data_IF_366379632931
#
_entry.id   IF_366379632931
#
_cell.length_a   1.000
_cell.length_b   1.000
_cell.length_c   1.000
_cell.angle_alpha   90.00
_cell.angle_beta   90.00
_cell.angle_gamma   90.00
#
_symmetry.space_group_name_H-M   'P 1'
#
loop_
_entity.id
_entity.type
_entity.pdbx_description
1 polymer ?
#
# COMPACT_ATOMS: atom_id res chain seq x y z
N UNK A 1 19.94 16.74 -37.69
CA UNK A 1 18.61 17.80 -38.34
C UNK A 1 17.79 17.11 -38.94
N UNK A 2 16.52 17.21 -38.36
CA UNK A 2 15.40 16.51 -38.25
C UNK A 2 15.13 14.97 -37.32
N UNK A 3 15.34 15.47 -36.04
CA UNK A 3 14.99 14.22 -35.21
C UNK A 3 13.70 15.27 -34.11
N UNK A 4 13.45 16.46 -33.86
CA UNK A 4 12.49 17.10 -33.16
C UNK A 4 11.01 16.95 -34.36
N UNK A 5 10.98 17.06 -35.32
CA UNK A 5 10.10 16.96 -35.81
C UNK A 5 9.05 16.00 -36.06
N UNK A 6 9.42 14.43 -35.66
CA UNK A 6 8.79 12.95 -35.43
C UNK A 6 8.10 12.98 -33.96
N UNK A 7 9.19 13.98 -32.99
CA UNK A 7 8.22 13.92 -31.53
C UNK A 7 7.04 14.87 -31.28
N UNK A 8 7.57 16.04 -32.94
CA UNK A 8 6.18 16.88 -32.89
C UNK A 8 4.62 16.39 -33.29
N UNK A 9 5.28 15.46 -34.39
CA UNK A 9 4.13 15.22 -35.17
C UNK A 9 3.31 13.45 -34.56
N UNK A 10 4.25 12.89 -33.81
CA UNK A 10 3.80 11.59 -32.67
C UNK A 10 2.53 12.65 -31.86
N UNK A 11 3.33 13.40 -31.18
CA UNK A 11 2.02 14.36 -30.06
C UNK A 11 0.75 14.71 -30.82
N UNK A 12 1.18 15.34 -31.93
CA UNK A 12 -0.40 15.85 -33.08
C UNK A 12 -1.16 14.76 -33.16
N UNK A 13 -0.67 13.64 -33.67
CA UNK A 13 -1.42 12.30 -33.65
C UNK A 13 -2.22 11.94 -32.58
N UNK A 14 -1.75 11.92 -30.98
CA UNK A 14 -2.14 11.60 -30.37
C UNK A 14 -3.49 12.77 -29.74
N UNK A 15 -2.92 13.86 -29.83
CA UNK A 15 -4.16 14.93 -29.91
C UNK A 15 -5.52 14.41 -30.15
N UNK A 16 -5.45 13.57 -31.27
CA UNK A 16 -6.43 13.58 -32.19
C UNK A 16 -7.17 12.01 -31.68
N UNK A 17 -7.09 11.21 -30.99
CA UNK A 17 -7.61 10.32 -29.83
C UNK A 17 -8.64 10.96 -29.18
N UNK A 18 -10.19 11.10 -29.88
CA UNK A 18 -11.64 11.65 -29.26
C UNK A 18 -11.79 11.18 -28.08
N UNK A 19 -11.35 12.11 -26.91
CA UNK A 19 -11.36 11.62 -25.69
C UNK A 19 -12.76 11.96 -25.24
N UNK A 20 -13.37 10.97 -24.53
CA UNK A 20 -14.85 10.61 -23.83
C UNK A 20 -14.80 11.61 -22.08
N UNK A 21 -15.86 12.27 -22.28
CA UNK A 21 -15.61 13.32 -20.97
C UNK A 21 -15.72 12.20 -19.81
N UNK A 22 -15.21 12.38 -18.87
CA UNK A 22 -15.47 11.65 -17.42
C UNK A 22 -16.77 12.01 -17.09
N UNK A 23 -17.38 10.95 -16.73
CA UNK A 23 -19.22 11.67 -15.80
C UNK A 23 -18.76 11.48 -14.52
N UNK A 24 -19.75 12.46 -13.97
CA UNK A 24 -19.37 11.96 -12.23
C UNK A 24 -20.12 10.24 -11.60
N UNK A 25 -20.99 9.92 -12.21
CA UNK A 25 -21.01 8.53 -12.02
C UNK A 25 -19.46 7.69 -12.00
N UNK A 26 -18.99 7.99 -12.87
CA UNK A 26 -17.55 6.97 -13.14
C UNK A 26 -16.83 7.48 -12.45
N UNK A 27 -16.57 8.77 -11.92
CA UNK A 27 -15.93 9.45 -10.91
C UNK A 27 -16.15 8.64 -9.69
N UNK A 28 -17.65 8.76 -8.89
CA UNK A 28 -17.97 8.34 -8.21
C UNK A 28 -17.84 6.72 -7.99
N UNK A 29 -18.08 5.88 -9.27
CA UNK A 29 -18.03 4.52 -8.64
C UNK A 29 -16.49 4.37 -8.95
N UNK A 30 -15.58 5.13 -9.08
CA UNK A 30 -14.14 5.21 -9.07
C UNK A 30 -13.65 4.77 -7.77
N UNK A 31 -14.25 6.35 -7.18
CA UNK A 31 -13.77 6.62 -5.48
C UNK A 31 -14.25 4.81 -4.75
N UNK A 32 -15.34 4.91 -4.91
CA UNK A 32 -15.91 3.78 -3.94
C UNK A 32 -14.87 2.41 -4.23
N UNK A 33 -14.81 2.36 -5.57
CA UNK A 33 -13.81 0.88 -5.81
C UNK A 33 -12.00 1.71 -5.10
N UNK A 34 -12.07 2.73 -5.52
CA UNK A 34 -10.61 2.72 -4.52
C UNK A 34 -10.84 2.46 -2.91
N UNK A 35 -12.34 3.09 -1.96
CA UNK A 35 -12.08 2.80 -0.67
C UNK A 35 -12.55 1.29 -0.20
N UNK A 36 -12.98 0.53 -1.22
CA UNK A 36 -12.39 -1.15 -1.48
C UNK A 36 -11.84 -1.38 -1.58
N UNK A 37 -10.65 -1.20 -2.03
CA UNK A 37 -9.41 -1.52 -2.31
C UNK A 37 -8.86 -0.81 -1.40
N UNK A 38 -8.84 -0.16 -0.51
CA UNK A 38 -8.33 0.06 0.86
C UNK A 38 -8.23 -0.75 1.85
N UNK A 39 -9.24 -1.52 1.84
CA UNK A 39 -10.09 -2.20 3.16
C UNK A 39 -8.92 -3.43 3.46
N UNK A 40 -8.51 -4.35 2.60
CA UNK A 40 -7.80 -5.70 2.99
C UNK A 40 -6.51 -5.24 3.57
N UNK A 41 -6.57 -5.80 4.66
CA UNK A 41 -5.76 -6.05 5.66
C UNK A 41 -5.73 -7.59 5.96
N UNK A 42 -4.67 -8.23 5.01
CA UNK A 42 -4.97 -9.65 5.36
C UNK A 42 -5.58 -10.70 6.78
N UNK A 43 -6.25 -11.73 6.22
CA UNK A 43 -7.19 -12.40 7.39
C UNK A 43 -5.90 -12.74 8.28
N UNK A 44 -5.55 -13.12 9.20
CA UNK A 44 -4.37 -13.62 10.19
C UNK A 44 -5.07 -15.42 10.06
N UNK A 45 -4.09 -15.97 9.38
CA UNK A 45 -4.73 -18.05 9.21
C UNK A 45 -4.09 -18.15 10.94
N UNK A 46 -4.99 -18.38 11.68
CA UNK A 46 -4.84 -18.87 13.12
C UNK A 46 -4.88 -20.45 13.34
N UNK A 47 -3.82 -20.34 12.45
CA UNK A 47 -2.89 -21.64 12.69
C UNK A 47 -2.35 -22.61 13.80
N UNK A 48 -1.59 -21.32 14.65
CA UNK A 48 -1.52 -21.57 16.45
C UNK A 48 -2.35 -22.49 16.97
N UNK A 49 -3.71 -21.89 16.42
CA UNK A 49 -4.51 -23.34 17.65
C UNK A 49 -5.13 -24.46 16.67
N UNK A 50 -3.78 -25.00 15.71
CA UNK A 50 -4.31 -26.08 15.26
C UNK A 50 -2.60 -26.51 15.00
N UNK A 51 -1.46 -25.76 15.59
CA UNK A 51 -0.28 -26.51 15.90
C UNK A 51 -0.39 -27.72 16.73
N UNK A 52 1.39 -28.09 17.13
CA UNK A 52 2.08 -28.87 18.13
C UNK A 52 2.60 -28.01 18.83
N UNK A 53 2.82 -28.66 20.32
CA UNK A 53 3.99 -28.45 20.67
C UNK A 53 5.49 -28.21 20.15
N UNK A 54 6.79 -28.07 20.61
CA UNK A 54 7.79 -28.34 19.76
C UNK A 54 8.21 -30.54 19.65
N UNK A 55 7.18 -31.06 20.90
CA UNK A 55 7.14 -32.35 20.74
C UNK A 55 6.43 -33.49 19.30
N UNK A 56 5.71 -32.51 18.62
CA UNK A 56 5.03 -32.51 17.42
C UNK A 56 3.67 -33.74 17.40
N UNK A 57 3.29 -33.53 19.23
CA UNK A 57 2.10 -35.02 19.39
C UNK A 57 1.03 -33.82 20.30
N UNK A 58 1.82 -32.86 21.68
CA UNK A 58 0.93 -32.20 21.94
C UNK A 58 0.47 -30.47 21.73
N UNK A 59 -1.23 -30.60 21.30
CA UNK A 59 -1.85 -29.59 20.94
C UNK A 59 -1.10 -28.11 21.21
N UNK A 60 -0.92 -27.19 20.77
CA UNK A 60 -0.39 -26.31 21.36
C UNK A 60 -1.22 -25.23 21.78
N UNK A 61 -0.50 -24.84 23.55
CA UNK A 61 -0.98 -23.94 23.96
C UNK A 61 -0.86 -22.67 24.26
N UNK A 62 -1.74 -21.93 23.60
CA UNK A 62 -1.78 -20.71 23.36
C UNK A 62 -1.94 -19.36 24.57
N UNK A 63 -2.33 -19.97 25.75
CA UNK A 63 -2.50 -19.16 26.91
C UNK A 63 -1.13 -18.80 27.70
N UNK A 64 0.05 -20.05 27.61
CA UNK A 64 1.03 -19.53 28.18
C UNK A 64 2.23 -18.20 27.16
N UNK A 65 2.68 -17.73 28.40
CA UNK A 65 3.65 -16.41 27.45
C UNK A 65 4.77 -16.97 26.46
N UNK A 66 5.30 -16.86 25.59
CA UNK A 66 6.14 -17.38 24.97
C UNK A 66 6.44 -18.53 24.57
N UNK A 67 5.01 -19.32 23.68
CA UNK A 67 4.50 -20.49 23.42
C UNK A 67 5.19 -20.34 22.23
N UNK A 68 6.11 -21.92 21.89
CA UNK A 68 6.63 -22.03 20.34
C UNK A 68 5.93 -23.19 19.94
N UNK A 69 5.19 -22.64 18.86
CA UNK A 69 3.93 -23.61 18.18
C UNK A 69 4.29 -24.44 16.94
N UNK A 70 4.32 -25.27 15.99
CA UNK A 70 4.87 -25.61 15.01
C UNK A 70 3.30 -26.49 14.04
N UNK A 71 2.87 -25.94 13.41
CA UNK A 71 2.07 -26.69 12.38
C UNK A 71 3.13 -27.26 10.84
N UNK A 72 2.53 -28.16 10.37
CA UNK A 72 2.45 -29.08 9.49
C UNK A 72 2.50 -28.42 8.68
N UNK A 73 3.43 -28.68 7.56
CA UNK A 73 3.90 -27.89 6.10
C UNK A 73 4.64 -28.93 4.99
N UNK A 74 3.66 -29.67 4.26
CA UNK A 74 4.26 -30.56 3.22
C UNK A 74 4.70 -31.48 3.75
N UNK A 75 5.63 -31.67 3.91
CA UNK A 75 6.58 -32.90 4.70
C UNK A 75 7.29 -32.30 5.65
N UNK A 76 7.24 -31.53 6.40
CA UNK A 76 7.88 -30.90 7.21
C UNK A 76 7.16 -30.28 8.33
N UNK A 77 7.40 -29.70 9.50
CA UNK A 77 6.85 -28.90 10.36
C UNK A 77 7.87 -27.60 10.77
N UNK A 78 7.08 -26.70 10.61
CA UNK A 78 7.63 -25.27 10.50
C UNK A 78 7.09 -24.55 11.82
N UNK A 79 7.47 -23.56 11.98
CA UNK A 79 6.90 -22.45 13.03
C UNK A 79 5.36 -21.58 12.61
N UNK A 80 4.71 -21.68 13.19
CA UNK A 80 3.00 -21.13 13.05
C UNK A 80 3.08 -19.83 12.55
N UNK A 81 4.10 -18.47 13.47
CA UNK A 81 4.38 -17.44 12.58
C UNK A 81 4.69 -17.11 11.33
N UNK A 82 5.64 -18.43 11.11
CA UNK A 82 6.44 -18.70 9.63
C UNK A 82 5.35 -19.33 8.66
N UNK A 83 4.46 -19.83 9.15
CA UNK A 83 3.16 -20.19 8.29
C UNK A 83 2.70 -18.76 7.16
N UNK A 84 2.51 -17.93 8.29
CA UNK A 84 1.63 -17.00 7.69
C UNK A 84 3.02 -15.87 6.64
N UNK A 85 3.99 -16.09 7.26
CA UNK A 85 4.92 -15.37 6.51
C UNK A 85 5.25 -15.96 5.03
N UNK A 86 4.72 -17.69 5.15
CA UNK A 86 5.57 -17.99 3.80
C UNK A 86 4.03 -18.08 2.68
N UNK A 87 2.52 -18.23 3.48
CA UNK A 87 1.58 -18.15 2.40
C UNK A 87 1.65 -16.09 1.87
N UNK A 88 1.99 -15.54 2.68
CA UNK A 88 1.66 -14.06 1.74
C UNK A 88 2.93 -14.31 0.92
N UNK A 89 4.36 -14.71 1.37
CA UNK A 89 5.90 -14.75 0.36
C UNK A 89 4.97 -15.07 -0.90
N UNK A 90 4.35 -16.70 -0.72
CA UNK A 90 3.73 -17.30 -2.00
C UNK A 90 2.82 -16.56 -2.81
N UNK A 91 1.85 -15.56 -2.17
CA UNK A 91 0.60 -14.99 -2.52
C UNK A 91 1.44 -13.49 -3.55
N UNK A 92 2.71 -12.93 -2.71
CA UNK A 92 3.31 -12.01 -3.80
C UNK A 92 3.66 -12.45 -4.61
N UNK A 93 4.42 -13.60 -4.85
CA UNK A 93 4.80 -14.12 -5.82
C UNK A 93 4.18 -14.34 -7.54
N UNK A 94 2.93 -14.69 -6.70
CA UNK A 94 1.96 -15.28 -7.71
C UNK A 94 1.06 -13.94 -8.20
N UNK A 95 1.30 -12.93 -7.35
CA UNK A 95 0.96 -11.76 -7.64
C UNK A 95 1.91 -10.85 -8.79
N UNK A 96 3.03 -10.82 -8.43
CA UNK A 96 4.06 -10.35 -9.41
C UNK A 96 3.81 -11.09 -10.56
N UNK A 97 3.61 -12.40 -10.72
CA UNK A 97 3.43 -12.97 -12.00
C UNK A 97 2.11 -12.57 -12.95
N UNK A 98 0.91 -12.39 -11.98
CA UNK A 98 -0.41 -11.72 -12.52
C UNK A 98 -0.01 -10.57 -12.91
N UNK A 99 0.69 -9.36 -12.42
CA UNK A 99 1.05 -7.76 -12.69
C UNK A 99 1.71 -7.58 -14.08
N UNK A 100 2.53 -8.46 -14.18
CA UNK A 100 2.94 -8.75 -15.66
C UNK A 100 2.42 -8.60 -16.63
N UNK A 101 1.69 -10.11 -16.18
CA UNK A 101 0.88 -10.59 -17.29
C UNK A 101 0.09 -9.59 -17.80
N UNK A 102 -1.14 -8.97 -16.70
CA UNK A 102 -2.62 -8.59 -16.70
C UNK A 102 -2.06 -7.06 -16.98
N UNK A 103 -1.26 -6.56 -16.62
CA UNK A 103 -0.95 -5.19 -16.80
C UNK A 103 -0.35 -4.78 -18.05
N UNK A 104 0.22 -5.55 -19.32
CA UNK A 104 0.18 -5.20 -20.45
C UNK A 104 -1.32 -5.66 -21.36
N UNK A 105 -1.97 -6.02 -20.92
CA UNK A 105 -3.03 -6.96 -21.49
C UNK A 105 -4.33 -5.69 -21.42
N UNK A 106 -4.33 -5.09 -19.82
CA UNK A 106 -5.16 -4.13 -19.73
C UNK A 106 -4.99 -3.12 -20.25
N UNK A 107 -3.63 -2.29 -20.80
CA UNK A 107 -3.63 -1.47 -21.16
C UNK A 107 -4.34 -1.15 -22.94
N UNK A 108 -4.53 -2.56 -23.52
CA UNK A 108 -5.39 -2.64 -24.83
C UNK A 108 -6.80 -3.38 -24.26
N UNK A 109 -7.41 -2.01 -25.37
CA UNK A 109 -8.98 -2.05 -25.46
C UNK A 109 -9.32 -1.67 -24.44
N UNK A 110 -10.80 -2.18 -23.84
CA UNK A 110 -11.70 -1.80 -22.45
C UNK A 110 -11.65 -2.91 -21.62
N UNK A 111 -10.52 -3.35 -21.38
CA UNK A 111 -10.05 -4.52 -20.96
C UNK A 111 -9.61 -4.45 -19.50
N UNK A 112 -9.08 -2.98 -18.55
CA UNK A 112 -8.55 -2.28 -17.97
C UNK A 112 -9.94 -2.72 -16.71
N UNK A 113 -11.49 -1.90 -17.20
CA UNK A 113 -12.28 -2.28 -16.16
C UNK A 113 -12.85 -3.45 -15.99
N UNK A 114 -12.59 -4.32 -17.08
CA UNK A 114 -13.41 -5.41 -16.95
C UNK A 114 -12.78 -6.58 -15.51
N UNK A 115 -11.18 -6.27 -15.56
CA UNK A 115 -9.95 -6.99 -15.08
C UNK A 115 -10.11 -6.35 -13.46
N UNK A 116 -10.14 -4.79 -13.31
CA UNK A 116 -10.34 -4.13 -11.97
C UNK A 116 -11.98 -4.83 -11.42
N UNK A 117 -12.65 -4.80 -12.02
CA UNK A 117 -14.02 -5.47 -11.18
C UNK A 117 -13.88 -6.74 -10.97
N UNK A 118 -13.26 -7.98 -12.15
CA UNK A 118 -13.38 -9.23 -12.04
C UNK A 118 -12.39 -9.61 -10.62
N UNK A 119 -11.73 -8.72 -10.32
CA UNK A 119 -10.73 -9.23 -9.63
C UNK A 119 -11.45 -8.83 -8.52
N UNK A 120 -11.53 -7.56 -8.11
CA UNK A 120 -12.64 -7.11 -7.06
C UNK A 120 -13.42 -8.09 -6.87
N UNK A 121 -14.72 -8.39 -7.49
CA UNK A 121 -15.38 -9.50 -7.02
C UNK A 121 -14.66 -10.81 -6.38
N UNK A 122 -14.08 -11.29 -7.83
CA UNK A 122 -13.21 -12.19 -6.62
C UNK A 122 -12.50 -12.10 -5.97
N UNK A 123 -11.72 -10.84 -4.63
CA UNK A 123 -11.31 -11.01 -3.99
C UNK A 123 -12.27 -10.64 -2.71
N UNK A 124 -13.79 -9.78 -3.69
CA UNK A 124 -14.44 -10.09 -2.07
C UNK A 124 -15.48 -11.43 -1.94
N UNK A 125 -15.49 -12.05 -3.13
CA UNK A 125 -15.81 -13.95 -3.00
C UNK A 125 -15.07 -14.62 -1.92
N UNK A 126 -13.77 -14.75 -2.23
CA UNK A 126 -13.03 -15.42 -1.47
C UNK A 126 -13.11 -14.54 -0.25
N UNK A 127 -12.95 -13.35 0.39
CA UNK A 127 -12.84 -12.95 1.31
C UNK A 127 -14.21 -13.24 2.15
N UNK A 128 -15.49 -13.53 1.63
CA UNK A 128 -16.59 -13.51 2.27
C UNK A 128 -16.29 -15.33 2.55
N UNK A 129 -15.73 -16.05 1.51
CA UNK A 129 -15.17 -17.63 1.93
C UNK A 129 -14.55 -17.81 3.07
N UNK A 130 -14.12 -17.20 3.88
CA UNK A 130 -12.65 -17.20 5.12
C UNK A 130 -14.25 -17.65 6.29
N UNK A 131 -15.81 -17.05 6.21
CA UNK A 131 -16.35 -17.86 7.29
C UNK A 131 -16.67 -19.17 6.68
N UNK A 132 -16.36 -20.08 6.06
CA UNK A 132 -16.78 -21.59 5.55
C UNK A 132 -15.58 -22.18 6.96
N UNK A 133 -13.79 -21.16 6.86
CA UNK A 133 -13.27 -22.01 8.01
C UNK A 133 -13.36 -22.00 9.66
N UNK A 134 -14.61 -22.72 9.68
CA UNK A 134 -15.17 -22.79 11.15
C UNK A 134 -13.89 -23.39 12.28
N UNK A 135 -12.66 -24.68 11.59
CA UNK A 135 -12.38 -25.03 12.71
C UNK A 135 -10.84 -25.24 12.31
N UNK A 136 -9.68 -24.67 12.63
CA UNK A 136 -8.98 -24.26 13.41
C UNK A 136 -7.59 -25.11 12.08
N UNK A 137 -8.10 -26.35 11.99
CA UNK A 137 -7.70 -27.74 11.61
C UNK A 137 -7.73 -27.41 10.22
N UNK A 138 -8.52 -26.19 9.38
CA UNK A 138 -8.34 -26.00 8.18
C UNK A 138 -7.32 -25.38 7.85
N UNK A 139 -6.38 -25.32 8.46
CA UNK A 139 -5.51 -23.57 8.30
C UNK A 139 -5.13 -23.47 6.57
N UNK A 140 -4.40 -24.92 5.99
CA UNK A 140 -4.34 -25.14 4.72
C UNK A 140 -5.62 -24.69 3.60
N UNK A 141 -6.59 -24.30 4.11
CA UNK A 141 -7.72 -24.24 3.32
C UNK A 141 -7.53 -22.41 3.61
N UNK A 142 -7.64 -21.91 4.43
CA UNK A 142 -7.51 -20.62 5.04
C UNK A 142 -5.85 -19.76 4.35
N UNK A 143 -4.86 -20.89 3.81
CA UNK A 143 -3.75 -20.45 3.42
C UNK A 143 -4.42 -19.92 2.05
N UNK A 144 -4.98 -20.87 1.31
CA UNK A 144 -5.34 -20.74 -0.54
C UNK A 144 -6.30 -19.51 -0.34
N UNK A 145 -7.30 -19.54 0.56
CA UNK A 145 -7.34 -18.26 0.60
C UNK A 145 -7.05 -16.98 0.75
N UNK A 146 -6.04 -16.83 1.29
CA UNK A 146 -5.30 -16.20 1.68
C UNK A 146 -4.41 -15.07 0.27
N UNK A 147 -4.12 -16.51 -0.22
CA UNK A 147 -3.33 -15.97 -1.67
C UNK A 147 -4.19 -15.81 -2.63
N UNK A 148 -5.34 -16.14 -2.89
CA UNK A 148 -6.40 -15.23 -3.65
C UNK A 148 -6.75 -14.39 -3.26
N UNK A 149 -7.08 -14.31 -2.14
CA UNK A 149 -7.48 -12.57 -1.57
C UNK A 149 -6.65 -11.75 -2.04
N UNK A 150 -5.63 -12.02 -1.36
CA UNK A 150 -4.76 -11.21 -1.45
C UNK A 150 -3.60 -10.79 -3.09
N UNK A 151 -3.64 -12.05 -3.81
CA UNK A 151 -3.51 -11.70 -5.46
C UNK A 151 -4.41 -10.49 -5.91
N UNK A 152 -5.92 -10.90 -5.83
CA UNK A 152 -6.59 -10.18 -6.49
C UNK A 152 -6.90 -8.64 -5.85
N UNK A 153 -6.85 -8.76 -4.79
CA UNK A 153 -7.06 -7.13 -4.15
C UNK A 153 -5.78 -6.39 -4.65
N UNK A 154 -4.33 -6.82 -4.52
CA UNK A 154 -3.56 -6.10 -5.14
C UNK A 154 -3.77 -5.93 -6.87
N UNK A 155 -3.86 -6.76 -7.78
CA UNK A 155 -4.49 -6.60 -9.01
C UNK A 155 -5.68 -5.94 -9.21
N UNK A 156 -6.75 -5.89 -8.22
CA UNK A 156 -8.11 -4.95 -8.34
C UNK A 156 -7.56 -3.30 -8.08
N UNK A 157 -6.22 -3.08 -7.02
CA UNK A 157 -5.61 -2.02 -6.89
C UNK A 157 -4.96 -1.52 -7.56
N UNK A 158 -3.81 -1.95 -8.36
CA UNK A 158 -3.13 -1.46 -9.78
C UNK A 158 -4.40 -0.91 -10.91
N UNK A 159 -5.28 -1.67 -11.14
CA UNK A 159 -5.96 -1.43 -12.15
C UNK A 159 -6.75 -0.06 -12.25
N UNK A 160 -6.97 0.11 -10.53
CA UNK A 160 -7.94 1.45 -10.35
C UNK A 160 -7.17 2.43 -10.03
N UNK A 161 -5.50 2.40 -9.21
CA UNK A 161 -4.80 3.56 -9.78
C UNK A 161 -4.10 3.96 -10.82
N UNK A 162 -4.37 2.80 -11.97
CA UNK A 162 -4.06 3.26 -13.10
C UNK A 162 -4.64 4.45 -14.30
N UNK A 163 -6.10 3.91 -13.72
CA UNK A 163 -7.02 5.02 -14.03
C UNK A 163 -6.96 6.33 -13.64
N UNK A 164 -5.98 6.92 -12.53
CA UNK A 164 -5.47 8.17 -12.25
C UNK A 164 -4.93 9.45 -13.15
N UNK A 165 -3.82 9.32 -14.08
CA UNK A 165 -3.40 9.57 -15.23
C UNK A 165 -4.70 10.10 -16.64
N UNK A 166 -5.33 8.80 -16.74
CA UNK A 166 -6.45 8.54 -17.86
C UNK A 166 -7.48 9.36 -17.18
N UNK A 167 -8.08 9.58 -15.76
CA UNK A 167 -8.71 10.59 -15.30
C UNK A 167 -8.65 11.97 -15.32
N UNK A 168 -7.34 12.27 -15.08
CA UNK A 168 -7.01 13.79 -15.27
C UNK A 168 -7.25 14.23 -16.67
N UNK A 169 -6.79 13.67 -17.89
CA UNK A 169 -6.81 13.77 -19.18
C UNK A 169 -8.11 13.74 -19.42
N UNK A 170 -8.80 13.06 -19.38
CA UNK A 170 -10.26 13.17 -19.87
C UNK A 170 -11.68 13.91 -18.63
N UNK A 171 -10.65 14.74 -17.58
CA UNK A 171 -11.66 15.65 -16.86
C UNK A 171 -12.02 16.99 -17.64
N UNK A 172 -13.08 17.01 -17.69
CA UNK A 172 -13.72 18.47 -18.43
C UNK A 172 -13.15 19.31 -18.51
N UNK A 173 -13.07 20.00 -17.36
CA UNK A 173 -11.64 21.21 -17.27
C UNK A 173 -10.58 20.96 -18.31
N UNK A 174 -9.92 20.03 -18.61
CA UNK A 174 -8.92 20.02 -19.40
C UNK A 174 -9.46 20.03 -20.85
N UNK A 175 -10.62 19.25 -20.82
CA UNK A 175 -11.44 19.13 -22.75
C UNK A 175 -11.66 20.58 -22.46
N UNK A 176 -12.27 21.38 -22.11
CA UNK A 176 -12.34 22.83 -21.86
C UNK A 176 -11.36 23.67 -21.94
N UNK A 177 -10.44 23.32 -21.59
CA UNK A 177 -8.59 24.10 -21.60
C UNK A 177 -8.09 23.63 -23.16
N UNK A 178 -8.34 22.70 -23.60
CA UNK A 178 -7.89 22.16 -25.06
C UNK A 178 -9.21 22.78 -25.84
N UNK A 179 -10.01 22.81 -25.68
CA UNK A 179 -10.58 23.56 -26.85
C UNK A 179 -11.17 24.82 -26.97
N UNK A 180 -9.99 25.70 -25.62
CA UNK A 180 -9.86 27.04 -25.86
C UNK A 180 -8.85 27.40 -25.90
N UNK A 181 -7.87 26.98 -26.80
CA UNK A 181 -6.44 26.88 -27.16
C UNK A 181 -5.57 27.67 -26.21
N UNK A 182 -5.53 27.12 -24.75
CA UNK A 182 -4.31 27.32 -23.84
C UNK A 182 -3.43 27.13 -24.26
N UNK A 183 -2.24 27.79 -23.63
CA UNK A 183 -0.75 27.01 -23.69
C UNK A 183 -0.74 25.72 -23.34
N UNK A 184 0.18 24.96 -24.22
CA UNK A 184 0.40 23.33 -24.01
C UNK A 184 1.07 23.47 -22.47
N UNK A 185 2.00 24.73 -22.13
CA UNK A 185 2.52 24.64 -20.74
C UNK A 185 1.35 24.61 -19.57
N UNK A 186 0.56 25.60 -19.72
CA UNK A 186 -1.09 25.64 -19.15
C UNK A 186 -1.60 24.30 -18.21
N UNK A 187 -2.17 23.91 -20.03
CA UNK A 187 -2.58 22.95 -20.11
C UNK A 187 -2.16 21.63 -19.10
N UNK A 188 -0.84 21.12 -19.31
CA UNK A 188 -0.14 20.27 -18.49
C UNK A 188 0.11 20.76 -16.93
N UNK A 189 0.14 22.02 -16.64
CA UNK A 189 0.50 22.20 -15.49
C UNK A 189 -1.30 22.01 -14.82
N UNK A 190 -2.25 22.43 -15.77
CA UNK A 190 -3.52 22.22 -14.85
C UNK A 190 -4.21 20.31 -14.86
N UNK A 191 -3.27 19.50 -15.66
CA UNK A 191 -3.49 18.06 -15.42
C UNK A 191 -2.51 17.73 -14.81
N UNK A 192 -1.09 18.05 -14.15
CA UNK A 192 -0.66 17.68 -13.06
C UNK A 192 -1.07 18.38 -11.40
N UNK A 193 -1.65 19.37 -11.95
CA UNK A 193 -2.58 19.58 -10.57
C UNK A 193 -3.75 18.72 -10.21
N UNK A 194 -4.19 18.69 -11.44
CA UNK A 194 -5.71 17.35 -11.17
C UNK A 194 -5.40 16.26 -11.14
N UNK A 195 -3.89 15.80 -11.41
CA UNK A 195 -3.81 14.47 -11.24
C UNK A 195 -3.06 14.07 -9.56
N UNK A 196 -2.43 15.35 -8.98
CA UNK A 196 -2.54 15.52 -7.65
C UNK A 196 -3.61 15.36 -7.05
N UNK A 197 -4.83 16.11 -7.44
CA UNK A 197 -5.81 16.56 -6.59
C UNK A 197 -6.91 14.68 -6.57
N UNK A 198 -6.77 14.32 -7.82
CA UNK A 198 -7.52 13.06 -8.14
C UNK A 198 -7.04 11.67 -7.09
N UNK A 199 -5.52 11.79 -6.59
CA UNK A 199 -4.70 10.57 -6.41
C UNK A 199 -5.13 11.58 -4.81
N UNK A 200 -5.00 12.42 -3.91
CA UNK A 200 -5.15 12.77 -2.78
C UNK A 200 -6.33 11.95 -2.10
N UNK A 201 -7.74 12.59 -3.25
CA UNK A 201 -8.96 12.36 -3.25
C UNK A 201 -9.35 10.63 -2.91
N UNK A 202 -8.31 10.28 -3.78
CA UNK A 202 -8.51 8.68 -3.52
C UNK A 202 -7.88 8.17 -2.98
N UNK A 203 -6.89 8.28 -1.97
CA UNK A 203 -6.16 7.75 -0.97
C UNK A 203 -6.77 8.37 -0.04
N UNK A 204 -8.02 9.85 0.55
CA UNK A 204 -8.64 9.72 1.25
C UNK A 204 -9.97 8.88 1.49
N UNK A 205 -10.28 8.75 0.23
CA UNK A 205 -11.62 7.64 -0.04
C UNK A 205 -11.20 6.26 1.47
N UNK A 206 -9.96 5.82 0.49
CA UNK A 206 -9.21 5.12 1.29
C UNK A 206 -9.13 4.44 2.73
N UNK A 207 -8.15 5.44 3.59
CA UNK A 207 -8.25 6.20 4.39
C UNK A 207 -9.56 5.68 5.44
N UNK A 208 -10.41 6.68 4.68
CA UNK A 208 -12.05 6.80 5.46
C UNK A 208 -12.40 5.52 5.85
N UNK A 209 -12.44 4.38 4.55
CA UNK A 209 -13.25 3.34 4.54
C UNK A 209 -12.40 2.14 5.22
N UNK A 210 -10.71 2.55 5.37
CA UNK A 210 -9.85 2.21 6.39
C UNK A 210 -10.67 1.74 7.73
N UNK A 211 -10.67 3.30 7.95
CA UNK A 211 -10.84 3.64 9.60
C UNK A 211 -12.29 3.31 9.95
N UNK A 212 -13.34 3.37 9.01
CA UNK A 212 -14.74 2.81 9.55
C UNK A 212 -14.64 1.06 9.66
N UNK A 213 -13.86 0.85 9.35
CA UNK A 213 -14.10 -0.66 9.67
C UNK A 213 -12.93 -1.12 10.63
N UNK A 214 -11.86 -0.58 10.97
CA UNK A 214 -11.34 -0.81 12.30
C UNK A 214 -12.20 -0.74 13.32
N UNK A 215 -12.63 0.74 13.30
CA UNK A 215 -13.36 1.14 14.40
C UNK A 215 -14.92 0.11 14.46
N UNK A 216 -15.60 -0.58 13.49
CA UNK A 216 -16.70 -1.41 13.26
C UNK A 216 -15.60 -2.87 13.78
N UNK A 217 -14.64 -3.07 13.64
CA UNK A 217 -14.23 -4.70 14.05
C UNK A 217 -13.55 -4.24 15.67
N UNK A 218 -12.91 -3.20 16.06
CA UNK A 218 -12.37 -2.77 16.93
C UNK A 218 -13.98 -2.79 18.36
N UNK A 219 -14.69 -2.50 17.92
CA UNK A 219 -16.23 -2.38 18.58
C UNK A 219 -16.67 -3.87 18.69
N UNK A 220 -16.51 -4.61 17.70
CA UNK A 220 -17.34 -6.16 17.73
C UNK A 220 -15.89 -6.93 18.56
N UNK A 221 -14.81 -6.44 18.42
CA UNK A 221 -13.61 -7.52 19.42
C UNK A 221 -14.26 -7.02 20.90
N UNK A 222 -14.70 -5.58 21.37
CA UNK A 222 -14.77 -4.99 22.65
C UNK A 222 -15.71 -5.85 23.07
N UNK A 223 -16.92 -6.22 22.83
CA UNK A 223 -18.04 -6.33 23.14
C UNK A 223 -17.49 -7.84 23.33
N UNK A 224 -17.18 -9.03 22.82
CA UNK A 224 -16.82 -10.73 22.54
C UNK A 224 -15.76 -10.94 23.83
N UNK A 225 -15.21 -9.74 24.46
CA UNK A 225 -14.71 -9.95 25.91
C UNK A 225 -13.47 -11.29 25.69
N UNK A 226 -12.47 -11.34 24.33
CA UNK A 226 -11.42 -11.92 25.21
C UNK A 226 -11.07 -12.90 23.97
N UNK A 227 -10.02 -12.03 22.73
CA UNK A 227 -8.85 -13.35 22.12
C UNK A 227 -7.97 -11.80 21.72
N UNK A 228 -6.89 -12.38 22.03
CA UNK A 228 -5.23 -11.79 21.85
C UNK A 228 -5.36 -11.75 20.18
N UNK A 229 -6.05 -10.97 19.44
CA UNK A 229 -5.52 -11.00 17.81
C UNK A 229 -5.05 -9.99 16.75
N UNK A 230 -4.90 -9.18 18.00
CA UNK A 230 -5.03 -7.47 16.83
C UNK A 230 -3.45 -6.91 16.90
N UNK A 231 -2.10 -8.52 16.72
CA UNK A 231 -1.35 -7.84 17.31
C UNK A 231 0.25 -8.36 16.36
N UNK A 232 -0.09 -9.40 15.19
CA UNK A 232 0.79 -9.92 14.18
C UNK A 232 0.55 -8.75 12.85
N UNK A 233 -0.49 -8.09 12.98
CA UNK A 233 -0.91 -6.72 11.75
C UNK A 233 -0.02 -6.18 11.35
N UNK A 234 0.89 -6.34 11.56
CA UNK A 234 2.41 -5.34 11.58
C UNK A 234 3.85 -5.38 10.95
N UNK A 235 4.24 -7.08 10.92
CA UNK A 235 5.26 -7.22 10.48
C UNK A 235 4.75 -8.94 10.04
N UNK A 236 5.22 -8.82 8.93
CA UNK A 236 4.94 -9.92 8.01
C UNK A 236 5.12 -10.00 6.31
N UNK A 237 6.21 -9.56 5.81
CA UNK A 237 6.62 -9.73 4.26
C UNK A 237 7.75 -10.26 3.93
N UNK A 238 7.33 -10.43 2.56
CA UNK A 238 8.07 -11.11 1.29
C UNK A 238 7.09 -11.38 0.59
N UNK A 239 7.69 -11.42 -0.66
CA UNK A 239 9.03 -11.65 -1.66
C UNK A 239 8.60 -12.97 -2.45
N UNK A 240 9.51 -13.53 -3.26
CA UNK A 240 10.53 -12.52 -4.53
C UNK A 240 10.60 -13.32 -5.58
N UNK A 241 11.21 -11.85 -6.60
CA UNK A 241 12.27 -12.38 -8.03
C UNK A 241 12.10 -11.36 -8.73
N UNK A 242 13.14 -10.82 -9.50
CA UNK A 242 13.35 -10.06 -10.32
C UNK A 242 12.88 -10.22 -11.64
N UNK A 243 12.80 -9.36 -12.58
CA UNK A 243 13.54 -9.28 -13.64
C UNK A 243 12.66 -8.95 -15.18
N UNK A 244 11.88 -7.63 -15.35
CA UNK A 244 12.13 -6.69 -16.53
C UNK A 244 11.96 -5.35 -16.88
N UNK A 245 12.10 -4.86 -17.68
CA UNK A 245 11.71 -3.25 -18.06
C UNK A 245 12.89 -2.21 -18.07
N UNK A 246 13.66 -2.78 -18.88
CA UNK A 246 14.91 -1.69 -19.79
C UNK A 246 14.76 -0.70 -20.50
N UNK A 247 13.37 -0.25 -20.42
CA UNK A 247 12.99 0.94 -21.67
C UNK A 247 12.67 2.28 -20.90
N UNK A 248 13.32 3.34 -20.17
CA UNK A 248 13.27 4.80 -20.08
C UNK A 248 14.30 5.00 -18.69
N UNK A 249 15.19 5.73 -18.80
CA UNK A 249 15.76 5.97 -17.70
C UNK A 249 15.74 7.23 -17.01
N UNK A 250 14.66 7.74 -16.89
CA UNK A 250 13.96 8.65 -16.25
C UNK A 250 12.96 8.11 -14.99
N UNK A 251 12.02 7.09 -15.62
CA UNK A 251 10.83 6.56 -15.07
C UNK A 251 12.02 5.42 -13.83
N UNK A 252 12.85 4.49 -14.23
CA UNK A 252 13.99 4.27 -13.88
C UNK A 252 14.58 4.77 -12.30
N UNK A 253 14.88 5.56 -12.65
CA UNK A 253 15.79 6.12 -11.57
C UNK A 253 14.33 6.34 -10.37
N UNK A 254 13.05 7.95 -10.95
CA UNK A 254 12.19 7.32 -9.85
C UNK A 254 11.35 6.14 -9.48
N UNK A 255 11.63 5.17 -9.99
CA UNK A 255 11.04 3.53 -9.40
C UNK A 255 12.37 3.66 -8.31
N UNK A 256 13.27 3.82 -8.68
CA UNK A 256 14.80 3.61 -7.51
C UNK A 256 14.56 4.32 -6.58
N UNK A 257 14.12 5.57 -6.90
CA UNK A 257 14.13 6.61 -5.50
C UNK A 257 12.58 6.10 -4.62
N UNK A 258 11.86 5.19 -5.10
CA UNK A 258 10.82 5.15 -4.88
C UNK A 258 11.03 3.59 -4.03
N UNK A 259 11.55 2.89 -4.43
CA UNK A 259 12.27 1.71 -3.64
C UNK A 259 13.01 2.25 -2.18
N UNK A 260 13.86 3.06 -2.34
CA UNK A 260 14.64 3.57 -1.13
C UNK A 260 13.56 3.75 -0.39
N UNK A 261 12.79 4.98 -0.81
CA UNK A 261 12.01 5.45 0.19
C UNK A 261 10.70 4.66 0.81
N UNK A 262 10.65 4.00 -0.31
CA UNK A 262 8.93 2.88 0.14
C UNK A 262 9.79 1.87 1.57
N UNK A 263 10.95 1.30 1.12
CA UNK A 263 12.04 0.83 2.18
C UNK A 263 12.03 1.16 3.51
N UNK A 264 12.48 2.15 3.53
CA UNK A 264 12.31 3.28 4.73
C UNK A 264 11.24 3.62 5.57
N UNK A 265 10.33 3.69 4.94
CA UNK A 265 8.70 4.12 5.38
C UNK A 265 8.47 2.41 6.23
N UNK A 266 8.79 1.47 5.54
CA UNK A 266 8.10 -0.03 5.83
C UNK A 266 9.07 0.28 7.01
N UNK A 267 10.11 0.07 6.94
CA UNK A 267 10.97 -0.30 8.19
C UNK A 267 10.45 0.81 9.46
N UNK A 268 10.24 2.02 9.06
CA UNK A 268 10.19 2.79 10.19
C UNK A 268 8.14 1.97 11.37
N UNK A 269 7.50 1.62 10.27
CA UNK A 269 6.15 1.01 10.40
C UNK A 269 7.11 -0.41 11.57
N UNK A 270 7.29 -1.25 10.74
CA UNK A 270 8.00 -2.38 11.02
C UNK A 270 8.82 -2.51 12.71
N UNK A 271 9.96 -2.02 12.72
CA UNK A 271 10.49 -1.12 13.94
C UNK A 271 9.85 -0.60 15.01
N UNK A 272 8.89 0.36 14.58
CA UNK A 272 7.84 0.80 15.35
C UNK A 272 6.91 0.17 15.86
N UNK A 273 6.62 -1.04 15.45
CA UNK A 273 5.52 -1.64 16.11
C UNK A 273 6.74 -2.76 16.93
N UNK A 274 7.67 -2.99 17.16
CA UNK A 274 8.49 -3.89 17.14
C UNK A 274 9.14 -3.60 18.60
N UNK A 275 9.65 -2.02 18.73
CA UNK A 275 10.27 -1.04 19.64
C UNK A 275 9.10 -0.80 20.92
N UNK A 276 7.55 -0.52 20.56
CA UNK A 276 6.53 0.44 21.05
C UNK A 276 6.02 -1.35 22.24
N UNK A 277 6.37 -3.02 21.53
CA UNK A 277 5.69 -3.88 22.45
C UNK A 277 7.61 -4.13 23.43
N UNK A 278 8.64 -4.20 22.78
CA UNK A 278 9.58 -5.32 23.23
C UNK A 278 10.20 -3.89 24.64
N UNK A 279 10.36 -2.72 24.15
CA UNK A 279 10.89 -1.78 24.74
C UNK A 279 10.44 -0.99 25.92
N UNK A 280 8.80 -0.09 25.31
CA UNK A 280 7.89 0.82 25.50
C UNK A 280 6.90 0.15 26.81
N UNK A 281 6.85 -1.75 26.02
CA UNK A 281 6.24 -2.61 26.91
C UNK A 281 4.49 -2.11 26.86
N UNK A 282 4.49 -1.82 25.66
CA UNK A 282 2.82 -1.01 25.46
C UNK A 282 2.16 -2.71 25.31
N UNK A 283 0.57 -2.38 25.87
CA UNK A 283 -0.02 -3.64 25.54
C UNK A 283 -0.68 -4.00 23.92
N UNK A 284 -0.75 -5.00 23.75
CA UNK A 284 -1.68 -5.46 22.57
C UNK A 284 -2.86 -4.45 22.26
N UNK A 285 -3.82 -3.65 23.02
CA UNK A 285 -4.71 -2.78 23.33
C UNK A 285 -4.38 -1.31 22.34
N UNK A 286 -3.04 -1.21 23.46
CA UNK A 286 -2.15 -0.10 22.99
C UNK A 286 -1.78 0.28 21.40
N UNK A 287 -1.40 -1.03 21.33
CA UNK A 287 -0.11 -1.19 20.11
C UNK A 287 -1.63 -1.19 18.66
N UNK A 288 -3.14 -1.38 19.29
CA UNK A 288 -3.94 -1.06 18.16
C UNK A 288 -4.61 -0.11 17.76
N UNK A 289 -4.82 0.50 18.98
CA UNK A 289 -5.62 1.92 18.77
C UNK A 289 -4.22 3.59 18.23
N UNK A 290 -2.91 2.89 18.43
CA UNK A 290 -1.64 3.57 17.46
C UNK A 290 -2.14 3.30 16.15
N UNK A 291 -2.09 1.87 15.49
CA UNK A 291 -2.47 1.70 13.94
C UNK A 291 -3.83 1.81 13.76
N UNK A 292 -5.07 2.26 14.57
CA UNK A 292 -6.21 2.88 14.06
C UNK A 292 -6.28 4.42 13.73
N UNK A 293 -5.06 4.83 14.08
CA UNK A 293 -5.19 6.40 14.34
C UNK A 293 -4.16 6.96 13.52
N UNK A 294 -2.98 6.16 12.94
CA UNK A 294 -2.31 6.86 11.86
C UNK A 294 -3.06 6.96 10.71
N UNK A 295 -4.09 6.41 10.37
CA UNK A 295 -4.34 6.85 8.95
C UNK A 295 -5.26 8.11 8.95
N UNK A 296 -5.96 8.62 10.32
CA UNK A 296 -6.52 9.97 10.58
C UNK A 296 -5.28 11.04 10.71
N UNK A 297 -4.12 10.84 10.79
CA UNK A 297 -2.82 11.34 10.88
C UNK A 297 -2.29 11.76 9.24
N UNK A 298 -2.26 10.37 9.07
CA UNK A 298 -2.12 10.38 6.94
C UNK A 298 -2.93 11.59 6.35
N UNK A 299 -4.46 11.54 6.49
CA UNK A 299 -5.19 12.33 6.09
C UNK A 299 -4.58 13.91 6.52
N UNK A 300 -5.02 14.05 7.75
CA UNK A 300 -4.43 15.62 7.87
C UNK A 300 -3.15 15.82 7.01
N UNK A 301 -1.99 15.00 6.99
CA UNK A 301 -0.70 15.19 6.52
C UNK A 301 -0.84 15.74 4.80
N UNK A 302 -2.14 14.79 4.06
CA UNK A 302 -2.07 15.19 2.51
C UNK A 302 -2.95 16.47 2.75
N UNK A 303 -3.57 16.77 3.46
CA UNK A 303 -4.40 18.04 3.71
C UNK A 303 -3.57 19.17 3.99
N UNK A 304 -2.56 18.99 4.60
CA UNK A 304 -1.48 19.93 5.40
C UNK A 304 -0.71 20.49 4.06
N UNK A 305 -0.28 19.29 3.80
CA UNK A 305 0.80 19.64 1.99
C UNK A 305 -0.08 19.90 0.79
N UNK A 306 -0.81 19.43 0.77
CA UNK A 306 -1.85 19.93 0.03
C UNK A 306 -2.45 21.56 0.30
N UNK A 307 -2.49 22.34 1.54
CA UNK A 307 -2.73 23.60 1.59
C UNK A 307 -1.03 24.17 1.57
N UNK A 308 -0.47 23.72 1.83
CA UNK A 308 0.71 24.24 1.84
C UNK A 308 1.67 24.55 -0.10
N UNK A 309 1.12 23.48 -0.26
CA UNK A 309 1.28 23.76 -2.26
C UNK A 309 0.67 24.75 -3.16
N UNK A 310 -0.91 25.30 -2.53
CA UNK A 310 -1.24 26.46 -3.06
C UNK A 310 -0.78 27.47 -2.29
N UNK A 311 -0.55 27.91 -1.19
CA UNK A 311 0.31 28.60 -0.48
C UNK A 311 1.30 29.40 -1.05
N UNK A 312 2.42 28.03 -1.25
CA UNK A 312 4.08 28.70 -1.82
C UNK A 312 3.96 27.97 -3.32
N UNK A 313 2.79 27.58 -4.16
CA UNK A 313 3.26 27.23 -5.35
C UNK A 313 4.25 26.18 -5.28
N UNK A 314 4.19 25.46 -4.70
CA UNK A 314 5.84 24.00 -4.51
C UNK A 314 5.42 23.55 -5.76
N UNK A 315 6.45 22.92 -6.37
CA UNK A 315 6.38 21.99 -7.46
C UNK A 315 6.55 20.66 -6.40
N UNK A 316 5.73 19.40 -7.31
CA UNK A 316 5.39 17.97 -6.71
C UNK A 316 6.84 17.34 -6.46
N UNK A 317 7.80 17.70 -7.13
CA UNK A 317 9.32 16.90 -7.10
C UNK A 317 9.74 17.67 -5.66
N UNK A 318 9.44 19.50 -5.50
CA UNK A 318 10.40 19.89 -4.19
C UNK A 318 8.91 19.18 -2.55
N UNK A 319 7.50 18.76 -3.02
CA UNK A 319 7.04 18.33 -1.59
C UNK A 319 7.00 16.96 -1.71
N UNK A 320 7.75 16.08 -2.43
CA UNK A 320 8.30 14.70 -1.77
C UNK A 320 9.72 14.70 -1.06
N UNK A 321 10.26 15.87 -1.81
CA UNK A 321 11.65 15.70 -1.06
C UNK A 321 11.17 16.75 0.36
N UNK A 322 11.10 17.59 0.85
CA UNK A 322 9.99 18.02 2.03
C UNK A 322 9.42 16.63 3.03
N UNK A 323 8.70 15.93 2.17
CA UNK A 323 8.03 15.02 3.01
C UNK A 323 9.15 14.12 3.07
N UNK A 324 10.33 13.72 2.44
CA UNK A 324 11.19 12.74 2.63
C UNK A 324 12.57 13.25 4.12
N UNK A 325 12.98 14.42 3.70
CA UNK A 325 13.37 15.21 5.11
C UNK A 325 12.66 15.03 5.99
N UNK A 326 11.45 15.40 6.22
CA UNK A 326 10.79 15.34 7.51
C UNK A 326 10.06 14.52 7.85
N UNK A 327 10.51 13.13 7.17
CA UNK A 327 9.84 11.73 7.57
C UNK A 327 11.69 11.12 8.39
N UNK A 328 12.38 11.69 7.97
CA UNK A 328 14.23 11.26 8.49
C UNK A 328 14.40 12.26 9.73
N UNK A 329 13.57 12.97 10.13
CA UNK A 329 13.88 13.26 11.49
C UNK A 329 13.63 12.09 12.64
N UNK A 330 13.08 11.14 12.33
CA UNK A 330 11.92 10.36 13.42
C UNK A 330 13.12 9.64 13.51
N UNK A 331 13.78 9.12 12.56
CA UNK A 331 15.38 7.74 13.17
C UNK A 331 15.90 8.62 13.68
N UNK A 332 16.23 9.67 13.54
CA UNK A 332 17.22 10.96 14.02
C UNK A 332 17.04 10.75 15.64
N UNK A 333 15.27 11.05 15.86
CA UNK A 333 14.62 11.47 17.46
C UNK A 333 14.68 10.00 17.88
N UNK A 334 15.22 8.72 17.29
CA UNK A 334 15.06 7.35 18.09
C UNK A 334 16.57 7.74 18.58
N UNK A 335 17.84 7.92 17.64
CA UNK A 335 18.93 7.86 17.90
C UNK A 335 19.33 8.92 19.20
N UNK A 336 18.54 9.70 19.10
CA UNK A 336 18.81 10.89 20.37
C UNK A 336 18.23 10.13 21.89
N UNK A 337 17.30 9.26 21.63
CA UNK A 337 17.51 8.70 23.06
C UNK A 337 18.29 7.85 23.79
N UNK A 338 19.52 6.93 22.75
CA UNK A 338 20.62 6.66 23.21
C UNK A 338 21.25 7.05 24.33
N UNK A 339 21.03 8.81 24.04
CA UNK A 339 22.29 9.50 24.87
C UNK A 339 21.61 10.77 26.17
N UNK A 340 20.20 10.61 25.75
CA UNK A 340 19.71 11.88 26.04
C UNK A 340 17.68 11.51 27.03
N UNK A 341 17.37 11.66 28.31
CA UNK A 341 16.10 11.39 28.73
C UNK A 341 14.96 11.46 27.67
N UNK A 342 15.10 11.94 26.46
CA UNK A 342 13.86 11.78 25.28
C UNK A 342 14.18 11.00 24.08
N UNK A 343 13.25 10.56 22.94
CA UNK A 343 13.63 9.57 22.10
C UNK A 343 12.87 8.25 22.22
N UNK A 344 12.01 8.58 22.73
CA UNK A 344 11.24 7.16 22.86
C UNK A 344 11.37 6.33 23.79
N UNK A 345 12.29 7.08 25.18
CA UNK A 345 12.44 6.51 26.72
C UNK A 345 11.32 6.56 27.25
N UNK A 346 10.10 7.11 27.32
CA UNK A 346 8.40 7.25 27.91
C UNK A 346 7.39 6.74 27.23
N UNK A 347 6.53 6.51 27.70
CA UNK A 347 5.47 5.22 26.90
C UNK A 347 4.52 6.69 26.32
N UNK A 348 4.61 7.95 26.45
CA UNK A 348 3.81 9.08 25.97
C UNK A 348 4.47 9.60 24.75
N UNK A 349 6.00 9.15 24.64
CA UNK A 349 6.31 10.05 23.65
C UNK A 349 5.91 9.78 22.16
N UNK A 350 5.37 8.27 22.59
CA UNK A 350 4.76 6.98 20.86
C UNK A 350 3.55 7.68 20.33
N UNK A 351 3.02 8.62 21.10
CA UNK A 351 1.96 9.07 20.50
C UNK A 351 2.36 10.52 20.03
N UNK A 352 3.55 11.26 20.30
CA UNK A 352 3.90 12.28 19.21
C UNK A 352 4.61 11.86 18.40
N UNK A 353 5.35 10.47 18.11
CA UNK A 353 5.90 9.96 17.07
C UNK A 353 4.93 9.59 15.79
N UNK A 354 3.67 8.88 16.37
CA UNK A 354 2.52 8.16 15.69
C UNK A 354 1.89 9.62 15.03
N UNK A 355 1.92 11.16 15.41
CA UNK A 355 1.53 11.95 15.12
C UNK A 355 2.07 12.45 13.77
N UNK A 356 3.40 12.57 13.96
CA UNK A 356 4.67 12.96 13.12
C UNK A 356 4.86 12.21 11.66
N UNK A 357 4.67 11.12 12.73
CA UNK A 357 4.94 9.71 11.36
C UNK A 357 3.57 9.53 10.23
N UNK A 358 2.41 9.92 11.14
CA UNK A 358 1.52 9.69 10.30
C UNK A 358 1.50 10.69 8.84
N UNK A 359 1.43 12.33 9.22
CA UNK A 359 1.63 13.18 8.82
C UNK A 359 2.85 13.25 7.27
N UNK A 360 3.82 12.42 7.87
CA UNK A 360 4.87 11.78 6.77
C UNK A 360 4.72 11.59 5.87
N UNK A 361 4.04 10.12 6.38
CA UNK A 361 3.67 9.09 5.51
C UNK A 361 2.67 9.12 4.58
N UNK A 362 1.20 9.90 5.07
CA UNK A 362 0.40 10.01 4.16
C UNK A 362 0.51 11.02 2.91
N UNK A 363 1.60 12.38 3.44
CA UNK A 363 2.40 12.65 2.02
C UNK A 363 2.99 12.32 1.12
N UNK A 364 4.02 11.49 1.85
CA UNK A 364 4.30 10.78 0.66
C UNK A 364 3.98 9.72 0.05
N UNK A 365 3.02 8.84 0.24
CA UNK A 365 2.20 8.28 -0.54
C UNK A 365 1.16 8.89 -1.22
N UNK A 366 1.12 9.88 -0.94
CA UNK A 366 0.42 11.07 -2.10
C UNK A 366 1.17 11.58 -3.44
N UNK A 367 2.19 12.43 -2.97
CA UNK A 367 3.16 12.62 -3.57
C UNK A 367 4.12 11.96 -4.80
N UNK A 368 4.37 10.61 -4.12
CA UNK A 368 4.92 10.10 -4.67
C UNK A 368 3.93 8.90 -5.66
N UNK A 369 2.91 9.12 -5.50
CA UNK A 369 2.05 8.44 -6.45
C UNK A 369 1.42 9.38 -7.64
N UNK A 370 1.50 10.59 -7.17
CA UNK A 370 1.34 11.75 -8.16
C UNK A 370 2.37 11.87 -9.30
N UNK A 371 3.33 11.92 -8.73
CA UNK A 371 4.40 12.52 -9.55
C UNK A 371 4.77 11.43 -10.42
N UNK A 372 4.86 10.30 -10.09
CA UNK A 372 4.69 8.77 -10.77
C UNK A 372 3.54 8.95 -11.82
N UNK A 373 2.34 9.00 -11.79
CA UNK A 373 1.65 9.33 -12.52
C UNK A 373 1.79 10.48 -14.17
N UNK A 374 2.54 11.41 -13.41
CA UNK A 374 2.66 12.47 -14.28
C UNK A 374 4.24 12.11 -15.63
N UNK A 375 4.70 11.04 -14.59
CA UNK A 375 5.88 10.84 -15.46
C UNK A 375 5.61 9.34 -16.65
N UNK A 376 4.48 9.20 -16.22
CA UNK A 376 3.94 7.45 -17.51
C UNK A 376 3.93 7.66 -18.78
N UNK A 377 4.32 7.10 -19.69
CA UNK A 377 4.11 7.38 -21.29
C UNK A 377 2.59 6.91 -21.50
N UNK A 378 1.63 7.34 -22.00
CA UNK A 378 0.50 7.76 -22.57
C UNK A 378 0.37 6.17 -23.00
N UNK A 379 -0.62 5.20 -22.39
CA UNK A 379 -1.22 3.82 -23.11
C UNK A 379 -0.52 2.68 -22.37
N UNK A 380 0.53 2.70 -21.53
CA UNK A 380 1.49 2.11 -20.58
C UNK A 380 0.52 2.08 -18.96
N UNK A 381 0.09 3.01 -18.87
CA UNK A 381 -0.90 3.22 -17.69
C UNK A 381 -0.55 2.02 -16.50
N UNK A 382 -0.83 0.88 -17.02
CA UNK A 382 -1.33 -0.60 -16.41
C UNK A 382 -0.11 -1.16 -16.37
N UNK A 383 0.77 -1.14 -17.05
CA UNK A 383 2.08 -1.55 -17.23
C UNK A 383 2.86 -0.96 -15.90
N UNK A 384 3.51 0.15 -16.12
CA UNK A 384 4.09 1.35 -15.35
C UNK A 384 3.78 1.46 -13.84
N UNK A 385 2.28 1.21 -13.34
CA UNK A 385 1.77 1.23 -12.15
C UNK A 385 2.02 -0.19 -11.64
N UNK A 386 2.13 -1.35 -12.27
CA UNK A 386 1.98 -2.46 -11.92
C UNK A 386 3.46 -2.90 -11.22
N UNK A 387 4.60 -1.92 -11.69
CA UNK A 387 5.77 -1.88 -11.55
C UNK A 387 6.19 -0.69 -10.35
N UNK A 388 5.50 0.03 -10.25
CA UNK A 388 5.56 0.75 -9.21
C UNK A 388 4.93 0.15 -7.32
N UNK A 389 3.93 -0.81 -8.17
CA UNK A 389 3.33 -1.24 -6.89
C UNK A 389 4.36 -2.39 -6.47
N UNK A 390 4.36 -3.28 -7.27
CA UNK A 390 5.83 -4.53 -7.07
C UNK A 390 7.05 -3.46 -6.45
N UNK A 391 7.83 -2.63 -7.26
CA UNK A 391 8.93 -1.96 -6.37
C UNK A 391 8.58 -1.61 -5.09
N UNK A 392 7.46 -1.15 -4.19
CA UNK A 392 7.12 -1.30 -2.78
C UNK A 392 7.08 -2.00 -1.74
N UNK A 393 6.17 -3.19 -2.55
CA UNK A 393 6.26 -4.44 -1.54
C UNK A 393 7.38 -5.15 -2.23
N UNK A 394 8.54 -5.32 -2.90
CA UNK A 394 9.77 -5.68 -2.99
C UNK A 394 10.31 -5.13 -2.09
N UNK A 395 10.35 -3.44 -1.58
CA UNK A 395 10.85 -2.99 -0.53
C UNK A 395 10.38 -3.25 0.79
N UNK A 396 9.23 -3.64 1.10
CA UNK A 396 8.52 -4.20 2.32
C UNK A 396 8.82 -5.35 2.33
N UNK A 397 9.58 -5.99 1.71
CA UNK A 397 9.78 -7.52 1.26
C UNK A 397 11.13 -7.87 2.11
N UNK A 398 12.31 -6.84 1.82
CA UNK A 398 13.76 -6.57 2.19
C UNK A 398 13.89 -6.01 3.31
N UNK A 399 13.08 -5.35 3.79
CA UNK A 399 13.18 -4.76 5.27
C UNK A 399 12.50 -5.72 6.54
N UNK A 400 11.63 -6.73 6.69
CA UNK A 400 11.58 -7.77 7.40
C UNK A 400 12.57 -8.83 7.65
N UNK A 401 12.93 -9.28 6.53
CA UNK A 401 14.18 -10.10 6.84
C UNK A 401 15.30 -9.71 6.97
N UNK A 402 15.71 -8.47 7.21
CA UNK A 402 16.80 -8.00 8.10
C UNK A 402 16.48 -8.45 9.57
N UNK A 403 15.24 -7.85 10.11
CA UNK A 403 15.23 -7.88 11.39
C UNK A 403 14.59 -9.38 11.99
N UNK A 404 14.67 -10.54 10.84
CA UNK A 404 14.37 -11.97 11.31
C UNK A 404 15.54 -12.54 11.66
N UNK A 405 16.96 -11.76 11.14
CA UNK A 405 18.09 -12.72 11.56
C UNK A 405 18.65 -12.10 12.51
N UNK A 406 18.29 -11.01 13.39
CA UNK A 406 18.90 -10.34 14.36
C UNK A 406 18.07 -10.66 15.77
N UNK A 407 17.07 -11.63 15.47
CA UNK A 407 16.29 -11.91 16.92
C UNK A 407 16.35 -13.64 17.29
N UNK A 408 17.42 -14.34 16.68
CA UNK A 408 18.34 -15.70 17.20
C UNK A 408 18.97 -15.16 17.53
#
# INVERSE_FOLDING_TARGET
>A
MNLDNSDEESNSSIVKKKLTPLTKRESIGWYFLCAASGIYGGAPIGASRAGYELDQVTPCNTTVANYNCVVRFGTGFIDTNSYSLYIISISVFVQTILFISCGSLADHGNMQKMFALLYGFIGAITTILFITVTSPQQYLLAGIFAIISNCCYGATNIFTIAYIPIFARNHPKIIDAKNSDMSISEIKFLEDKMTVKLSSNSLISAFFAIMIIMFAAGGILALLKGSPYAIQIALAFAGKTLSSTRSLWQTMKCLFGWFLLSDGVSTLIVVGVLFSRKQLGLNDAEISIITSLAPIFEIFGIFMLLYLQKLFHLTEKTLVVISSIFASVLPLYVILGFWLPFGLNNKWEIWMYLIWFGIAIGSINNYCRALFAIIIPIGHENEFFSLYQMTAKDAEAFSSKGIDNEIE
#
